data_IF_894150289697
#
_entry.id   IF_894150289697
#
_cell.length_a   1.000
_cell.length_b   1.000
_cell.length_c   1.000
_cell.angle_alpha   90.00
_cell.angle_beta   90.00
_cell.angle_gamma   90.00
#
_symmetry.space_group_name_H-M   'P 1'
#
loop_
_entity.id
_entity.type
_entity.pdbx_description
1 polymer ?
#
# COMPACT_ATOMS: atom_id res chain seq x y z
N UNK A 1 -8.43 15.13 -20.78
CA UNK A 1 -8.92 15.64 -19.37
C UNK A 1 -9.21 14.22 -18.69
N UNK A 2 -8.99 13.13 -19.43
CA UNK A 2 -9.46 12.11 -18.49
C UNK A 2 -7.99 11.17 -18.09
N UNK A 3 -7.11 11.51 -17.70
CA UNK A 3 -6.34 10.57 -17.27
C UNK A 3 -5.90 11.21 -16.32
N UNK A 4 -5.62 12.98 -15.70
CA UNK A 4 -5.52 13.05 -14.37
C UNK A 4 -6.76 12.72 -13.44
N UNK A 5 -7.12 12.47 -13.17
CA UNK A 5 -8.69 11.77 -12.37
C UNK A 5 -8.62 10.12 -12.46
N UNK A 6 -7.97 9.73 -13.01
CA UNK A 6 -7.51 8.41 -12.91
C UNK A 6 -6.27 8.03 -11.76
N UNK A 7 -5.24 8.82 -12.05
CA UNK A 7 -4.02 8.82 -11.46
C UNK A 7 -4.19 8.97 -9.01
N UNK A 8 -5.44 10.24 -9.74
CA UNK A 8 -5.60 10.40 -8.43
C UNK A 8 -6.44 9.64 -7.35
N UNK A 9 -7.48 8.73 -8.38
CA UNK A 9 -8.34 8.15 -7.66
C UNK A 9 -7.46 6.72 -7.57
N UNK A 10 -6.12 6.41 -8.29
CA UNK A 10 -5.49 5.69 -8.01
C UNK A 10 -4.81 5.36 -7.05
N UNK A 11 -3.90 6.83 -6.60
CA UNK A 11 -3.21 6.93 -5.38
C UNK A 11 -4.35 6.80 -4.60
N UNK A 12 -5.47 7.51 -3.99
CA UNK A 12 -6.73 7.19 -3.31
C UNK A 12 -6.76 5.72 -2.53
N UNK A 13 -6.90 4.74 -4.10
CA UNK A 13 -7.27 3.01 -3.86
C UNK A 13 -5.73 2.70 -3.13
N UNK A 14 -4.42 2.53 -4.01
CA UNK A 14 -3.12 2.30 -3.71
C UNK A 14 -2.96 2.55 -1.89
N UNK A 15 -3.32 4.07 -1.23
CA UNK A 15 -3.05 4.02 0.46
C UNK A 15 -3.66 3.43 0.99
N UNK A 16 -5.40 3.06 0.99
CA UNK A 16 -6.60 2.00 1.65
C UNK A 16 -5.87 1.31 0.88
N UNK A 17 -5.65 0.08 0.20
CA UNK A 17 -4.96 -0.82 0.01
C UNK A 17 -3.64 -1.44 1.25
N UNK A 18 -2.97 -0.25 1.18
CA UNK A 18 -1.69 -0.29 2.26
C UNK A 18 -2.07 -0.10 3.54
N UNK A 19 -2.84 0.50 3.82
CA UNK A 19 -3.75 0.78 5.23
C UNK A 19 -4.26 -0.89 5.64
N UNK A 20 -5.14 -1.51 4.60
CA UNK A 20 -5.38 -2.73 4.37
C UNK A 20 -4.54 -3.80 4.94
N UNK A 21 -3.41 -3.80 4.08
CA UNK A 21 -1.98 -4.36 4.11
C UNK A 21 -1.69 -4.37 5.37
N UNK A 22 -1.53 -3.42 5.93
CA UNK A 22 -0.77 -3.42 7.33
C UNK A 22 -1.49 -4.12 8.37
N UNK A 23 -2.84 -3.21 8.63
CA UNK A 23 -3.99 -3.83 9.20
C UNK A 23 -3.80 -5.64 9.36
N UNK A 24 -4.02 -6.36 8.16
CA UNK A 24 -3.90 -7.13 8.00
C UNK A 24 -2.60 -8.07 8.34
N UNK A 25 -1.28 -7.81 8.31
CA UNK A 25 -0.12 -8.35 8.50
C UNK A 25 -0.33 -8.05 10.20
N UNK A 26 -0.97 -6.95 11.28
CA UNK A 26 -1.29 -6.85 12.57
C UNK A 26 -1.85 -7.98 13.05
N UNK A 27 -2.90 -8.35 12.52
CA UNK A 27 -3.78 -9.44 12.94
C UNK A 27 -3.39 -10.72 12.79
N UNK A 28 -2.30 -10.91 11.68
CA UNK A 28 -1.62 -12.25 11.68
C UNK A 28 -0.68 -12.57 12.55
N UNK A 29 -0.01 -11.75 12.99
CA UNK A 29 0.67 -10.99 14.20
C UNK A 29 0.05 -12.06 15.50
N UNK A 30 -1.14 -10.66 15.89
CA UNK A 30 -2.41 -10.51 16.81
C UNK A 30 -2.47 -12.94 17.03
N UNK A 31 -2.93 -12.96 15.74
CA UNK A 31 -3.47 -14.44 15.54
C UNK A 31 -2.49 -15.27 15.93
N UNK A 32 -0.86 -15.12 15.77
CA UNK A 32 0.30 -15.78 16.10
C UNK A 32 0.22 -15.89 17.26
N UNK A 33 0.18 -15.01 17.86
CA UNK A 33 0.30 -14.79 19.60
C UNK A 33 -1.07 -15.36 20.20
N UNK A 34 -2.10 -15.72 19.57
CA UNK A 34 -3.67 -16.00 20.37
C UNK A 34 -3.21 -17.57 20.00
N UNK A 35 -2.63 -17.91 18.88
CA UNK A 35 -2.95 -19.33 18.71
C UNK A 35 -1.76 -19.79 19.22
N UNK A 36 -0.77 -19.24 20.47
CA UNK A 36 -0.10 -19.74 21.21
C UNK A 36 1.19 -20.56 20.31
N UNK A 37 1.58 -19.90 19.20
CA UNK A 37 3.12 -20.39 18.52
C UNK A 37 2.55 -21.85 17.83
N UNK A 38 1.47 -22.27 17.65
CA UNK A 38 1.20 -23.64 16.78
C UNK A 38 1.06 -23.33 15.57
N UNK A 39 0.84 -22.55 14.86
CA UNK A 39 1.56 -21.92 13.56
C UNK A 39 2.46 -21.06 13.22
N UNK A 40 3.49 -20.88 12.11
CA UNK A 40 4.36 -20.09 12.27
C UNK A 40 3.88 -19.27 10.93
N UNK A 41 2.71 -18.10 11.61
CA UNK A 41 2.06 -17.22 10.90
C UNK A 41 3.17 -15.36 11.12
N UNK A 42 4.15 -15.76 11.73
CA UNK A 42 4.95 -14.24 11.62
C UNK A 42 5.53 -13.80 10.41
N UNK A 43 5.74 -14.86 9.70
CA UNK A 43 6.42 -14.72 7.86
C UNK A 43 4.83 -14.36 7.22
N UNK A 44 3.67 -14.51 7.55
CA UNK A 44 2.78 -14.06 6.51
C UNK A 44 2.72 -12.49 7.19
N UNK A 45 3.21 -12.00 9.01
CA UNK A 45 2.53 -10.87 9.09
C UNK A 45 3.79 -9.61 8.28
N UNK A 46 4.67 -10.43 8.39
CA UNK A 46 6.87 -9.67 7.86
C UNK A 46 5.95 -9.26 6.43
N UNK A 47 5.17 -10.56 5.49
CA UNK A 47 5.16 -10.43 3.85
C UNK A 47 3.90 -9.18 3.77
N UNK A 48 2.92 -9.00 4.37
CA UNK A 48 2.53 -8.12 4.72
C UNK A 48 2.72 -6.58 4.66
N UNK A 49 3.39 -6.28 5.63
CA UNK A 49 4.29 -5.60 6.28
C UNK A 49 4.97 -5.06 5.46
N UNK A 50 5.66 -5.79 4.30
CA UNK A 50 6.73 -5.71 3.53
C UNK A 50 5.95 -5.19 2.40
N UNK A 51 4.36 -6.23 2.08
CA UNK A 51 3.49 -5.32 0.78
C UNK A 51 2.63 -4.13 0.81
N UNK A 52 2.71 -3.77 2.02
CA UNK A 52 1.91 -2.18 2.68
C UNK A 52 3.24 -1.50 2.46
N UNK A 53 4.68 -1.38 2.33
CA UNK A 53 5.89 -0.37 2.48
C UNK A 53 5.85 -0.70 1.15
N UNK A 54 5.86 -1.46 0.18
CA UNK A 54 5.25 -1.89 -1.10
C UNK A 54 4.86 -0.78 -2.05
N UNK A 55 3.70 -1.18 -1.69
CA UNK A 55 2.31 -0.53 -2.23
C UNK A 55 2.35 1.19 -1.83
N UNK A 56 2.71 1.63 -0.48
CA UNK A 56 3.14 3.17 -0.05
C UNK A 56 4.36 3.39 -1.08
N UNK A 57 5.11 2.76 -1.50
CA UNK A 57 6.11 3.43 -2.02
C UNK A 57 5.61 3.79 -3.50
N UNK A 58 5.07 2.35 -4.76
CA UNK A 58 4.10 3.00 -5.18
C UNK A 58 3.20 3.66 -5.61
N UNK A 59 2.58 4.40 -4.60
CA UNK A 59 1.57 5.27 -4.19
C UNK A 59 2.58 6.80 -4.49
N UNK A 60 3.38 6.73 -3.50
CA UNK A 60 4.24 7.97 -3.76
C UNK A 60 5.01 8.25 -5.24
N UNK A 61 5.13 7.22 -6.08
CA UNK A 61 5.80 7.28 -7.34
C UNK A 61 4.74 8.02 -7.85
N UNK A 62 3.24 7.28 -7.89
CA UNK A 62 2.70 8.09 -8.72
C UNK A 62 2.11 9.19 -8.80
N UNK A 63 2.37 9.68 -7.61
CA UNK A 63 2.00 11.07 -6.86
C UNK A 63 2.83 12.06 -7.83
N UNK A 64 4.68 11.43 -7.89
CA UNK A 64 5.25 12.36 -8.61
C UNK A 64 5.30 12.36 -10.05
N UNK A 65 4.73 11.33 -10.91
CA UNK A 65 4.67 11.08 -12.23
C UNK A 65 3.56 12.02 -12.46
N UNK A 66 2.42 12.18 -11.73
CA UNK A 66 1.29 12.83 -11.89
C UNK A 66 1.53 14.45 -11.73
N UNK A 67 2.39 14.92 -11.09
CA UNK A 67 2.82 16.55 -10.82
C UNK A 67 3.65 16.60 -12.10
N UNK A 68 4.94 15.86 -12.40
CA UNK A 68 5.81 15.72 -13.66
C UNK A 68 4.94 15.71 -15.27
N UNK A 69 3.79 14.91 -15.01
CA UNK A 69 2.49 15.27 -16.20
C UNK A 69 2.04 16.54 -16.42
N UNK A 70 1.98 16.80 -15.02
CA UNK A 70 0.96 18.51 -15.14
C UNK A 70 1.94 19.28 -15.31
N UNK A 71 3.49 19.72 -14.97
CA UNK A 71 4.06 20.42 -15.11
C UNK A 71 4.55 20.58 -16.74
N UNK A 72 4.53 19.29 -17.65
CA UNK A 72 4.80 19.07 -18.72
C UNK A 72 3.50 18.98 -19.67
N UNK A 73 2.51 19.81 -19.01
CA UNK A 73 1.23 19.93 -20.30
C UNK A 73 0.85 21.74 -19.77
N UNK A 74 1.74 22.18 -18.88
CA UNK A 74 1.61 24.20 -18.21
C UNK A 74 2.38 25.00 -19.11
N UNK A 75 3.94 24.10 -19.66
CA UNK A 75 4.86 24.28 -20.78
C UNK A 75 4.36 24.01 -21.98
#
# INVERSE_FOLDING_TARGET
MKAFNQYKLMVRYLKIMAGIAAFSGIMDVITWFVAKFMVPCIFLGFTWLAAAILIFCTAKLYEKLDRLENERKVM
#
